data_IF_755289978743
#
_entry.id   IF_755289978743
#
_cell.length_a   1.000
_cell.length_b   1.000
_cell.length_c   1.000
_cell.angle_alpha   90.00
_cell.angle_beta   90.00
_cell.angle_gamma   90.00
#
_symmetry.space_group_name_H-M   'P 1'
#
loop_
_entity.id
_entity.type
_entity.pdbx_description
1 polymer ?
#
# COMPACT_ATOMS: atom_id res chain seq x y z
N UNK A 1 9.38 33.25 -34.66
CA UNK A 1 9.13 31.73 -34.13
C UNK A 1 7.87 31.27 -33.60
N UNK A 2 7.39 32.12 -32.50
CA UNK A 2 5.79 32.10 -31.45
C UNK A 2 4.79 32.02 -32.27
N UNK A 3 5.23 32.63 -33.81
CA UNK A 3 3.94 33.13 -34.77
C UNK A 3 3.30 31.87 -35.65
N UNK A 4 4.72 30.49 -35.51
CA UNK A 4 4.24 29.84 -36.60
C UNK A 4 3.39 28.27 -35.76
N UNK A 5 3.64 28.28 -34.01
CA UNK A 5 3.04 27.79 -33.06
C UNK A 5 1.15 27.91 -32.95
N UNK A 6 1.25 29.54 -33.30
CA UNK A 6 -0.17 29.88 -33.03
C UNK A 6 -1.00 29.70 -34.09
N UNK A 7 -0.36 29.47 -35.63
CA UNK A 7 -1.12 29.58 -36.75
C UNK A 7 -1.25 27.93 -37.05
N UNK A 8 -1.04 27.02 -36.40
CA UNK A 8 -1.34 25.34 -36.36
C UNK A 8 -1.77 25.07 -35.14
N UNK A 9 -1.82 25.84 -34.28
CA UNK A 9 -1.95 25.44 -32.86
C UNK A 9 -2.90 24.53 -32.02
N UNK A 10 -3.92 24.34 -33.12
CA UNK A 10 -5.16 22.83 -32.71
C UNK A 10 -4.48 21.87 -33.41
N UNK A 11 -3.81 22.09 -34.48
CA UNK A 11 -2.94 20.49 -35.27
C UNK A 11 -1.93 20.19 -33.86
N UNK A 12 -1.06 21.04 -33.04
CA UNK A 12 -0.18 20.76 -32.73
C UNK A 12 -0.87 20.68 -31.11
N UNK A 13 -2.07 20.80 -30.90
CA UNK A 13 -2.62 20.64 -29.61
C UNK A 13 -2.91 19.13 -29.85
N UNK A 14 -3.83 19.14 -31.07
CA UNK A 14 -4.18 17.19 -31.55
C UNK A 14 -3.29 16.15 -31.31
N UNK A 15 -1.88 16.78 -31.80
CA UNK A 15 -0.50 15.88 -32.05
C UNK A 15 -0.22 15.70 -30.55
N UNK A 16 0.03 16.98 -29.69
CA UNK A 16 0.12 16.55 -28.07
C UNK A 16 -0.53 16.12 -27.21
N UNK A 17 -1.67 16.06 -27.82
CA UNK A 17 -2.93 15.19 -26.91
C UNK A 17 -2.52 14.12 -26.90
N UNK A 18 -2.51 13.38 -28.39
CA UNK A 18 -2.26 12.41 -28.79
C UNK A 18 -1.29 11.57 -28.25
N UNK A 19 -0.03 11.84 -27.89
CA UNK A 19 1.25 11.73 -27.53
C UNK A 19 1.27 12.05 -25.87
N UNK A 20 0.89 12.72 -25.42
CA UNK A 20 0.91 12.53 -23.57
C UNK A 20 -0.25 11.84 -23.31
N UNK A 21 -1.35 11.71 -23.88
CA UNK A 21 -3.02 10.45 -23.55
C UNK A 21 -2.09 8.78 -23.11
N UNK A 22 -1.09 8.53 -24.38
CA UNK A 22 -0.68 7.11 -24.56
C UNK A 22 0.44 7.28 -23.21
N UNK A 23 1.20 7.99 -23.28
CA UNK A 23 2.78 8.10 -22.13
C UNK A 23 1.69 7.84 -20.60
N UNK A 24 0.89 8.88 -20.34
CA UNK A 24 -0.03 9.13 -18.72
C UNK A 24 -0.58 7.22 -18.65
N UNK A 25 -1.23 6.75 -19.79
CA UNK A 25 -1.81 5.40 -19.60
C UNK A 25 -0.86 4.38 -19.21
N UNK A 26 0.24 4.22 -19.92
CA UNK A 26 1.31 3.22 -19.92
C UNK A 26 1.99 3.48 -18.77
N UNK A 27 2.06 4.56 -18.48
CA UNK A 27 2.96 4.62 -16.99
C UNK A 27 2.47 4.94 -15.71
N UNK A 28 1.08 5.84 -15.87
CA UNK A 28 0.96 6.05 -14.82
C UNK A 28 0.22 4.68 -13.92
N UNK A 29 -0.19 3.49 -14.59
CA UNK A 29 -0.67 1.89 -13.89
C UNK A 29 0.13 1.54 -12.87
N UNK A 30 1.55 1.91 -13.45
CA UNK A 30 2.90 0.52 -13.12
C UNK A 30 2.91 1.73 -11.50
N UNK A 31 2.50 1.28 -10.34
CA UNK A 31 2.83 1.38 -8.84
C UNK A 31 3.97 1.60 -8.65
N UNK A 32 4.90 1.10 -9.16
CA UNK A 32 6.48 0.72 -9.29
C UNK A 32 7.12 1.78 -9.61
N UNK A 33 6.89 3.00 -10.31
CA UNK A 33 7.36 4.11 -11.33
C UNK A 33 7.43 5.27 -10.22
N UNK A 34 6.70 5.36 -9.35
CA UNK A 34 6.33 5.78 -7.99
C UNK A 34 7.39 5.49 -6.45
N UNK A 35 7.41 4.30 -6.38
CA UNK A 35 8.18 3.92 -5.30
C UNK A 35 9.67 3.66 -5.84
N UNK A 36 10.16 4.77 -5.47
CA UNK A 36 11.84 4.78 -5.75
C UNK A 36 12.43 3.29 -4.77
N UNK A 37 13.20 2.44 -5.25
CA UNK A 37 13.06 1.44 -4.74
C UNK A 37 13.83 1.12 -3.28
N UNK A 38 12.76 1.37 -2.53
CA UNK A 38 12.63 1.05 -0.57
C UNK A 38 13.32 -0.45 -0.41
N UNK A 39 14.50 -0.04 0.43
CA UNK A 39 15.62 -1.58 0.40
C UNK A 39 14.51 -2.48 1.05
N UNK A 40 14.81 -3.72 0.58
CA UNK A 40 14.23 -4.67 1.37
C UNK A 40 14.98 -5.30 2.69
N UNK A 41 13.96 -5.10 3.86
CA UNK A 41 14.22 -5.70 4.86
C UNK A 41 14.05 -6.69 5.38
N UNK A 42 12.94 -7.81 4.52
CA UNK A 42 12.70 -9.28 5.16
C UNK A 42 12.32 -9.88 3.77
N UNK A 43 12.16 -10.77 3.36
CA UNK A 43 11.34 -11.39 2.62
C UNK A 43 10.49 -13.17 3.63
N UNK A 44 9.29 -13.04 2.69
CA UNK A 44 8.61 -14.19 3.03
C UNK A 44 7.62 -14.41 2.08
N UNK A 45 8.34 -16.33 1.67
CA UNK A 45 7.28 -16.41 0.26
C UNK A 45 7.71 -15.87 -0.93
N UNK A 46 8.93 -15.48 -1.10
CA UNK A 46 8.96 -14.56 -2.39
C UNK A 46 8.59 -13.45 -2.51
N UNK A 47 7.82 -12.45 -1.63
CA UNK A 47 7.30 -11.78 -1.46
C UNK A 47 8.27 -10.65 -0.32
N UNK A 48 8.73 -9.57 -1.22
CA UNK A 48 9.46 -8.27 -0.14
C UNK A 48 9.14 -7.80 1.16
N UNK A 49 9.15 -7.50 2.26
CA UNK A 49 8.91 -6.31 3.24
C UNK A 49 9.96 -5.14 2.57
N UNK A 50 9.59 -4.03 2.69
CA UNK A 50 10.39 -3.14 2.01
C UNK A 50 10.54 -2.27 3.20
N UNK A 51 11.31 -1.24 3.16
CA UNK A 51 11.77 -0.51 4.41
C UNK A 51 10.37 0.88 4.74
N UNK A 52 9.97 1.03 3.54
CA UNK A 52 8.29 2.01 3.59
C UNK A 52 7.37 0.38 4.11
N UNK A 53 7.48 -0.13 4.01
CA UNK A 53 6.03 -1.31 4.13
C UNK A 53 6.43 -1.38 6.06
N UNK A 54 7.75 -1.37 6.09
CA UNK A 54 8.31 -1.48 7.51
C UNK A 54 7.79 -0.30 8.57
N UNK A 55 8.42 1.14 8.03
CA UNK A 55 8.21 2.34 8.64
C UNK A 55 6.47 2.70 8.63
N UNK A 56 5.65 2.24 7.88
CA UNK A 56 4.45 2.46 7.78
C UNK A 56 3.77 1.55 8.63
N UNK A 57 4.12 0.48 8.70
CA UNK A 57 3.59 -0.16 9.90
C UNK A 57 4.01 -0.13 11.39
N UNK A 58 4.96 0.75 11.43
CA UNK A 58 5.67 1.03 12.83
C UNK A 58 4.77 2.32 13.08
N UNK A 59 4.63 3.27 11.87
CA UNK A 59 3.71 4.66 12.20
C UNK A 59 2.33 4.02 12.95
N UNK A 60 1.38 3.22 12.28
CA UNK A 60 0.27 2.77 12.25
C UNK A 60 0.59 2.29 13.98
N UNK A 61 1.44 1.47 14.43
CA UNK A 61 1.29 0.75 15.51
C UNK A 61 1.27 1.94 16.52
N UNK A 62 2.29 3.12 16.28
CA UNK A 62 2.71 3.94 17.23
C UNK A 62 1.52 4.92 17.27
N UNK A 63 0.81 5.12 16.01
CA UNK A 63 -0.63 6.18 16.62
C UNK A 63 -1.68 5.37 16.91
N UNK A 64 -1.89 4.11 17.27
CA UNK A 64 -2.63 3.34 18.41
C UNK A 64 -2.50 3.29 19.06
N UNK A 65 -1.43 3.23 19.66
CA UNK A 65 -0.48 3.13 21.28
C UNK A 65 -0.84 4.12 21.83
N UNK A 66 -0.99 5.10 21.24
CA UNK A 66 -0.58 6.50 21.54
C UNK A 66 -2.51 6.97 21.90
N UNK A 67 -3.06 6.35 20.42
CA UNK A 67 -4.33 6.63 20.83
C UNK A 67 -5.26 6.11 22.13
N UNK A 68 -4.70 4.91 22.32
CA UNK A 68 -5.15 3.97 23.69
C UNK A 68 -4.67 4.59 24.73
N UNK A 69 -3.26 4.86 24.92
CA UNK A 69 -2.97 5.04 26.50
C UNK A 69 -1.82 6.65 25.97
N UNK A 70 -2.73 8.07 26.21
CA UNK A 70 -2.32 9.31 25.85
C UNK A 70 -1.03 9.92 26.67
N UNK A 71 -0.82 9.09 27.53
CA UNK A 71 0.11 9.11 28.59
C UNK A 71 1.56 8.03 28.25
N UNK A 72 2.00 7.49 27.52
CA UNK A 72 3.21 6.75 27.40
C UNK A 72 4.03 7.70 26.31
N UNK A 73 5.03 7.71 26.50
CA UNK A 73 6.79 8.41 26.31
C UNK A 73 6.38 8.06 25.28
N UNK A 74 6.11 8.62 24.02
CA UNK A 74 6.70 8.47 22.64
C UNK A 74 8.06 7.85 22.24
N UNK A 75 9.27 8.33 23.10
CA UNK A 75 10.65 8.27 22.72
C UNK A 75 10.47 6.67 23.19
N UNK A 76 9.64 5.97 23.84
CA UNK A 76 10.00 4.33 23.99
C UNK A 76 9.29 3.62 22.47
N UNK A 77 8.51 4.30 21.97
CA UNK A 77 7.46 4.19 20.94
C UNK A 77 8.86 4.07 19.48
N UNK A 78 9.62 4.88 19.85
CA UNK A 78 10.51 4.93 18.10
C UNK A 78 11.93 3.92 18.83
N UNK A 79 12.50 3.30 19.77
CA UNK A 79 13.42 3.10 19.77
C UNK A 79 13.35 1.77 19.08
N UNK A 80 15.10 1.57 18.41
CA UNK A 80 14.86 0.30 17.76
C UNK A 80 14.69 -1.03 18.17
N UNK A 81 14.13 -1.29 19.34
CA UNK A 81 13.59 -2.61 19.81
C UNK A 81 12.32 -2.63 19.49
N UNK A 82 11.36 -1.43 19.14
CA UNK A 82 10.06 -1.23 19.45
C UNK A 82 9.49 -1.61 17.69
N UNK A 83 10.61 -1.02 16.64
CA UNK A 83 10.99 -1.26 15.82
C UNK A 83 11.08 -2.36 15.13
N UNK A 84 12.34 -2.73 15.61
CA UNK A 84 11.82 -4.58 15.33
C UNK A 84 10.73 -5.16 15.48
N UNK A 85 10.63 -5.15 16.93
CA UNK A 85 9.10 -5.91 17.43
C UNK A 85 7.74 -5.65 16.10
N UNK A 86 7.66 -4.28 15.72
CA UNK A 86 6.84 -4.30 15.02
C UNK A 86 7.18 -5.28 13.43
N UNK A 87 8.75 -4.92 13.17
CA UNK A 87 9.27 -6.15 11.76
C UNK A 87 8.59 -6.96 11.96
N UNK A 88 8.78 -8.22 12.80
CA UNK A 88 8.55 -9.13 13.54
C UNK A 88 6.66 -9.57 13.37
N UNK A 89 6.39 -8.59 13.82
CA UNK A 89 4.92 -8.92 13.62
C UNK A 89 4.23 -8.76 12.46
N UNK A 90 4.87 -7.64 11.56
CA UNK A 90 4.81 -7.63 9.84
C UNK A 90 4.98 -9.10 8.89
N UNK A 91 6.55 -9.52 9.67
CA UNK A 91 6.80 -11.13 8.69
C UNK A 91 5.83 -12.41 9.19
N UNK A 92 5.55 -12.19 10.92
CA UNK A 92 4.60 -13.13 11.23
C UNK A 92 3.12 -13.03 10.23
N UNK A 93 2.40 -11.99 10.71
CA UNK A 93 1.47 -11.02 9.64
C UNK A 93 1.61 -12.25 7.95
N UNK A 94 2.46 -11.94 7.66
CA UNK A 94 2.67 -12.57 6.34
C UNK A 94 2.46 -13.70 6.52
N UNK A 95 3.40 -14.22 6.86
CA UNK A 95 3.71 -15.93 6.95
C UNK A 95 2.00 -16.38 7.18
N UNK A 96 1.69 -16.22 8.53
CA UNK A 96 -0.01 -16.61 8.45
C UNK A 96 -0.88 -16.52 7.39
N UNK A 97 -0.69 -14.87 6.70
CA UNK A 97 -1.32 -15.20 5.54
C UNK A 97 -1.24 -16.19 4.04
N UNK A 98 0.20 -15.97 4.03
CA UNK A 98 0.54 -17.36 3.26
C UNK A 98 0.36 -18.67 3.63
N UNK A 99 0.27 -18.87 4.57
CA UNK A 99 -0.16 -20.09 5.55
C UNK A 99 -1.59 -20.50 4.93
N UNK A 100 -2.70 -19.44 5.09
CA UNK A 100 -4.02 -19.70 4.89
C UNK A 100 -4.50 -19.61 3.15
N UNK A 101 -3.32 -18.91 2.52
CA UNK A 101 -3.60 -19.00 1.20
C UNK A 101 -3.18 -20.55 0.67
N UNK A 102 -2.10 -21.16 1.18
CA UNK A 102 -1.58 -22.65 0.79
C UNK A 102 -2.46 -23.58 1.14
N UNK A 103 -3.33 -23.28 2.58
CA UNK A 103 -4.00 -23.86 2.92
C UNK A 103 -5.66 -24.20 2.29
N UNK A 104 -5.72 -23.29 1.58
CA UNK A 104 -7.12 -22.56 1.09
C UNK A 104 -8.18 -22.66 2.07
N UNK A 105 -7.84 -21.43 2.89
CA UNK A 105 -8.76 -21.39 4.40
C UNK A 105 -9.10 -19.93 4.04
N UNK A 106 -8.86 -19.50 2.72
CA UNK A 106 -9.15 -17.79 2.24
C UNK A 106 -10.86 -18.28 1.79
N UNK A 107 -11.79 -17.20 2.39
CA UNK A 107 -13.40 -17.16 1.17
C UNK A 107 -13.30 -16.10 0.41
N UNK A 108 -13.92 -15.92 -0.60
CA UNK A 108 -14.82 -15.23 -1.31
C UNK A 108 -15.63 -14.27 -0.61
N UNK A 109 -15.42 -12.70 -0.84
CA UNK A 109 -16.43 -11.58 -0.37
C UNK A 109 -17.40 -11.85 -0.68
N UNK A 110 -17.82 -12.62 -1.80
CA UNK A 110 -19.25 -13.06 -2.14
C UNK A 110 -20.06 -13.80 -0.79
N UNK A 111 -19.13 -15.20 -0.30
CA UNK A 111 -19.07 -16.23 0.84
C UNK A 111 -19.39 -15.03 1.98
N UNK A 112 -18.49 -14.32 2.50
CA UNK A 112 -17.82 -13.10 3.50
C UNK A 112 -19.07 -12.26 3.50
N UNK A 113 -19.74 -11.91 2.49
CA UNK A 113 -21.16 -10.71 2.57
C UNK A 113 -21.72 -11.42 3.08
N UNK A 114 -22.80 -12.83 2.79
CA UNK A 114 -23.14 -13.56 2.87
C UNK A 114 -23.49 -14.26 4.51
N UNK A 115 -22.66 -14.73 4.78
CA UNK A 115 -22.60 -14.81 6.05
C UNK A 115 -22.65 -13.54 6.80
N UNK A 116 -22.07 -12.49 7.06
CA UNK A 116 -22.49 -11.10 7.46
C UNK A 116 -23.81 -10.68 7.35
N UNK A 117 -24.68 -10.74 6.61
CA UNK A 117 -25.39 -10.88 6.58
C UNK A 117 -26.68 -11.66 7.00
N UNK A 118 -26.33 -13.29 7.64
CA UNK A 118 -26.67 -14.51 8.62
C UNK A 118 -26.71 -13.59 9.70
N UNK A 119 -25.28 -12.75 10.34
CA UNK A 119 -25.64 -11.84 11.84
C UNK A 119 -26.19 -11.39 11.74
N UNK A 120 -27.22 -11.59 13.35
CA UNK A 120 -28.25 -10.33 12.49
C UNK A 120 -27.59 -9.28 13.50
N UNK A 121 -26.56 -9.00 14.62
CA UNK A 121 -26.06 -8.03 15.11
C UNK A 121 -25.13 -7.18 14.10
N UNK A 122 -25.14 -7.79 12.93
CA UNK A 122 -24.12 -7.02 11.73
C UNK A 122 -25.09 -6.49 10.57
N UNK A 123 -26.01 -6.96 10.88
CA UNK A 123 -27.49 -7.12 9.33
C UNK A 123 -28.21 -5.86 9.68
N UNK A 124 -28.04 -5.02 10.14
CA UNK A 124 -29.12 -3.49 10.34
C UNK A 124 -28.46 -2.71 9.44
#
# INVERSE_FOLDING_TARGET
MLESIRKHSKFVMILLFLLIIPSFVLVGIDSNYFSGASPVVARVDGKDITQNDWDNAHRMESDRLRAEQPNLDAKLLDTPQARYVTLERLVRDRVFQVAAQKLHLVTSDATLARALQDIPAIAG
#
